data_IF_896826600098
#
_entry.id   IF_896826600098
#
_cell.length_a   1.000
_cell.length_b   1.000
_cell.length_c   1.000
_cell.angle_alpha   90.00
_cell.angle_beta   90.00
_cell.angle_gamma   90.00
#
_symmetry.space_group_name_H-M   'P 1'
#
loop_
_entity.id
_entity.type
_entity.pdbx_description
1 polymer ?
#
# COMPACT_ATOMS: atom_id res chain seq x y z
N UNK A 1 -10.62 63.52 -42.41
CA UNK A 1 -8.99 63.74 -42.31
C UNK A 1 -8.70 63.38 -40.73
N UNK A 2 -8.15 61.72 -40.72
CA UNK A 2 -8.17 61.79 -38.90
C UNK A 2 -7.26 62.58 -38.68
N UNK A 3 -7.66 63.81 -37.10
CA UNK A 3 -7.00 64.67 -36.91
C UNK A 3 -6.24 63.80 -35.91
N UNK A 4 -6.83 62.98 -34.91
CA UNK A 4 -6.64 62.13 -33.75
C UNK A 4 -6.26 60.97 -33.86
N UNK A 5 -5.17 59.93 -34.43
CA UNK A 5 -5.37 58.52 -34.74
C UNK A 5 -5.89 57.60 -33.48
N UNK A 6 -7.08 56.40 -33.52
CA UNK A 6 -6.86 55.39 -33.08
C UNK A 6 -6.04 55.04 -31.94
N UNK A 7 -6.15 54.69 -30.64
CA UNK A 7 -5.31 54.05 -29.57
C UNK A 7 -4.86 52.87 -29.62
N UNK A 8 -5.83 52.23 -30.16
CA UNK A 8 -5.58 50.34 -29.72
C UNK A 8 -5.54 50.09 -30.97
N UNK A 9 -5.75 50.70 -31.85
CA UNK A 9 -5.80 49.98 -33.68
C UNK A 9 -5.37 51.13 -34.69
N UNK A 10 -5.82 50.99 -36.23
CA UNK A 10 -5.28 52.05 -37.38
C UNK A 10 -6.74 52.04 -37.98
N UNK A 11 -6.25 52.85 -38.91
CA UNK A 11 -7.44 53.03 -40.05
C UNK A 11 -6.88 52.79 -41.63
N UNK A 12 -7.40 51.43 -41.90
CA UNK A 12 -6.96 51.35 -43.48
C UNK A 12 -8.01 52.03 -44.01
N UNK A 13 -7.67 51.90 -45.52
CA UNK A 13 -8.28 52.22 -46.60
C UNK A 13 -7.64 51.37 -47.73
N UNK A 14 -8.42 50.39 -48.33
CA UNK A 14 -7.88 49.43 -49.42
C UNK A 14 -6.85 48.42 -49.10
N UNK A 15 -6.90 48.50 -47.42
CA UNK A 15 -5.77 47.72 -46.71
C UNK A 15 -4.30 48.43 -46.27
N UNK A 16 -4.32 49.46 -46.46
CA UNK A 16 -3.16 50.65 -46.24
C UNK A 16 -3.24 51.46 -44.71
N UNK A 17 -2.63 51.47 -44.20
CA UNK A 17 -2.68 53.05 -43.10
C UNK A 17 -2.86 53.82 -43.77
N UNK A 18 -3.93 54.47 -43.14
CA UNK A 18 -4.41 56.06 -43.95
C UNK A 18 -5.20 56.73 -43.53
N UNK A 19 -4.79 58.21 -43.20
CA UNK A 19 -5.04 59.56 -42.65
C UNK A 19 -6.25 60.19 -43.01
N UNK A 20 -6.42 60.06 -44.40
CA UNK A 20 -7.90 60.39 -45.08
C UNK A 20 -8.53 59.25 -45.90
N UNK A 21 -9.30 59.71 -46.02
CA UNK A 21 -10.81 59.07 -46.92
C UNK A 21 -11.63 59.91 -47.38
N UNK A 22 -12.44 59.53 -48.33
CA UNK A 22 -13.41 59.58 -49.15
C UNK A 22 -14.69 59.31 -48.47
N UNK A 23 -16.07 60.28 -48.81
CA UNK A 23 -17.24 59.22 -48.45
C UNK A 23 -17.62 58.64 -49.42
N UNK A 24 -16.79 58.46 -50.54
CA UNK A 24 -16.58 57.10 -51.36
C UNK A 24 -16.16 56.13 -51.02
N UNK A 25 -14.74 55.99 -50.41
CA UNK A 25 -14.31 54.97 -49.85
C UNK A 25 -14.88 54.15 -49.04
N UNK A 26 -16.16 54.85 -47.93
CA UNK A 26 -16.88 54.54 -46.98
C UNK A 26 -18.08 53.64 -47.51
N UNK A 27 -18.53 54.81 -48.93
CA UNK A 27 -19.73 53.70 -49.43
C UNK A 27 -19.26 52.09 -50.14
N UNK A 28 -18.61 52.57 -50.47
CA UNK A 28 -17.23 51.51 -50.92
C UNK A 28 -16.99 50.26 -50.45
N UNK A 29 -17.13 50.43 -48.60
CA UNK A 29 -16.86 49.61 -47.94
C UNK A 29 -14.76 49.15 -47.56
N UNK A 30 -14.08 49.95 -48.40
CA UNK A 30 -12.82 50.44 -48.49
C UNK A 30 -12.25 50.83 -46.93
N UNK A 31 -12.86 51.82 -46.20
CA UNK A 31 -12.03 51.90 -44.98
C UNK A 31 -12.60 51.00 -43.81
N UNK A 32 -11.87 50.63 -42.82
CA UNK A 32 -11.57 49.89 -42.19
C UNK A 32 -10.91 50.37 -40.67
N UNK A 33 -11.55 49.93 -40.04
CA UNK A 33 -10.25 49.58 -38.41
C UNK A 33 -9.92 48.42 -38.23
N UNK A 34 -8.65 48.22 -37.97
CA UNK A 34 -7.66 46.97 -37.31
C UNK A 34 -7.40 47.32 -35.99
N UNK A 35 -7.79 46.29 -35.19
CA UNK A 35 -7.32 46.38 -34.02
C UNK A 35 -5.80 46.11 -33.71
N UNK A 36 -5.04 46.68 -33.40
CA UNK A 36 -3.69 45.98 -33.34
C UNK A 36 -3.10 45.90 -32.08
N UNK A 37 -3.67 45.50 -30.64
CA UNK A 37 -3.15 46.27 -29.00
C UNK A 37 -3.29 43.97 -28.78
N UNK A 38 -3.79 43.31 -29.52
CA UNK A 38 -3.51 41.81 -29.15
C UNK A 38 -5.11 41.47 -28.47
N UNK A 39 -5.16 40.52 -27.22
CA UNK A 39 -6.35 40.38 -26.38
C UNK A 39 -6.62 41.11 -25.28
N UNK A 40 -7.77 41.69 -25.38
CA UNK A 40 -8.24 42.32 -24.48
C UNK A 40 -8.54 41.99 -23.06
N UNK A 41 -8.72 40.30 -22.91
CA UNK A 41 -9.41 39.52 -21.87
C UNK A 41 -10.58 39.73 -21.72
N UNK A 42 -11.27 40.08 -20.28
CA UNK A 42 -12.57 40.21 -19.74
C UNK A 42 -13.72 40.99 -20.75
N UNK A 43 -12.74 41.99 -20.48
CA UNK A 43 -13.30 43.55 -20.73
C UNK A 43 -13.63 43.68 -22.13
N UNK A 44 -14.57 44.57 -22.31
CA UNK A 44 -14.61 45.53 -23.89
C UNK A 44 -13.96 46.65 -23.45
N UNK A 45 -12.85 46.96 -24.44
CA UNK A 45 -12.24 48.09 -24.92
C UNK A 45 -13.05 49.59 -25.62
N UNK A 46 -12.82 50.90 -24.92
CA UNK A 46 -13.22 51.36 -25.98
C UNK A 46 -12.30 52.44 -26.23
N UNK A 47 -12.07 52.61 -27.20
CA UNK A 47 -11.39 53.81 -28.58
C UNK A 47 -11.87 54.22 -28.94
N UNK A 48 -11.38 55.55 -29.89
CA UNK A 48 -11.95 56.48 -30.43
C UNK A 48 -10.86 57.40 -31.01
N UNK A 49 -11.45 57.95 -32.16
CA UNK A 49 -10.23 58.99 -33.28
C UNK A 49 -11.64 60.19 -33.84
N UNK A 50 -10.69 61.16 -33.71
CA UNK A 50 -11.28 62.10 -34.12
C UNK A 50 -10.88 62.88 -35.81
N UNK A 51 -12.18 63.52 -35.94
CA UNK A 51 -12.37 63.60 -38.20
C UNK A 51 -12.57 65.16 -37.91
N UNK A 52 -11.95 65.75 -39.40
CA UNK A 52 -12.21 66.52 -40.02
C UNK A 52 -12.95 65.92 -41.22
N UNK A 53 -14.25 66.87 -41.30
CA UNK A 53 -15.02 66.24 -42.64
C UNK A 53 -14.77 68.16 -43.46
N UNK A 54 -14.20 67.89 -45.10
CA UNK A 54 -13.98 68.89 -45.70
C UNK A 54 -14.90 68.59 -46.82
N UNK A 55 -15.43 69.59 -47.07
CA UNK A 55 -16.19 69.40 -48.54
C UNK A 55 -15.17 69.68 -49.81
N UNK A 56 -13.81 70.48 -49.42
CA UNK A 56 -12.54 70.77 -50.42
C UNK A 56 -12.58 69.59 -51.12
N UNK A 57 -12.57 69.70 -52.51
CA UNK A 57 -12.09 68.80 -53.69
C UNK A 57 -10.48 69.12 -53.42
N UNK A 58 -9.72 67.73 -53.71
CA UNK A 58 -8.23 68.03 -53.87
C UNK A 58 -7.39 69.32 -54.89
N UNK A 59 -8.35 69.49 -55.69
CA UNK A 59 -7.58 70.65 -56.70
C UNK A 59 -7.85 72.24 -56.52
N UNK A 60 -8.62 72.92 -55.68
CA UNK A 60 -8.18 74.30 -55.52
C UNK A 60 -9.08 74.48 -53.99
N UNK A 61 -8.58 75.80 -53.25
CA UNK A 61 -9.05 76.25 -52.10
C UNK A 61 -8.86 77.59 -51.90
N UNK A 62 -10.52 77.75 -52.08
CA UNK A 62 -11.35 79.02 -51.44
C UNK A 62 -12.16 78.78 -50.82
N UNK A 63 -12.46 78.83 -49.87
CA UNK A 63 -14.02 79.03 -48.95
C UNK A 63 -14.78 77.46 -48.48
N UNK A 64 -13.76 76.60 -48.78
CA UNK A 64 -14.71 75.19 -47.99
C UNK A 64 -15.24 75.01 -46.48
N UNK A 65 -16.16 74.39 -46.23
CA UNK A 65 -16.85 74.53 -44.80
C UNK A 65 -16.26 73.42 -44.50
N UNK A 66 -15.63 73.23 -43.13
CA UNK A 66 -14.82 72.53 -42.49
C UNK A 66 -15.61 72.20 -40.89
N UNK A 67 -15.52 71.03 -40.98
CA UNK A 67 -16.41 70.65 -39.55
C UNK A 67 -15.10 69.89 -38.73
N UNK A 68 -14.70 70.51 -37.61
CA UNK A 68 -13.52 69.77 -36.96
C UNK A 68 -14.22 69.26 -35.73
N UNK A 69 -13.33 68.32 -35.44
CA UNK A 69 -13.80 67.27 -33.85
C UNK A 69 -14.89 66.78 -34.13
N UNK A 70 -15.27 65.89 -34.74
CA UNK A 70 -16.00 65.03 -35.13
C UNK A 70 -15.40 63.38 -34.59
N UNK A 71 -16.06 63.23 -33.47
CA UNK A 71 -15.64 61.73 -32.82
C UNK A 71 -16.27 60.76 -33.02
N UNK A 72 -15.24 59.36 -33.62
CA UNK A 72 -15.70 58.10 -33.63
C UNK A 72 -15.67 57.84 -32.43
N UNK A 73 -16.40 57.01 -32.04
CA UNK A 73 -16.20 56.02 -30.87
C UNK A 73 -16.31 54.43 -31.69
N UNK A 74 -15.29 54.09 -30.67
CA UNK A 74 -14.91 52.44 -31.67
C UNK A 74 -14.95 51.63 -30.18
N UNK A 75 -15.77 50.65 -30.32
CA UNK A 75 -15.87 49.43 -29.26
C UNK A 75 -15.96 48.04 -29.40
N UNK A 76 -14.59 47.90 -29.09
CA UNK A 76 -13.48 46.44 -29.13
C UNK A 76 -14.11 45.24 -27.96
N UNK A 77 -14.73 44.83 -29.13
CA UNK A 77 -15.45 43.30 -27.96
C UNK A 77 -14.64 42.15 -27.62
N UNK A 78 -14.36 41.23 -26.40
CA UNK A 78 -13.44 40.30 -26.24
C UNK A 78 -13.80 39.18 -26.81
N UNK A 79 -13.03 38.53 -27.22
CA UNK A 79 -13.21 36.97 -28.07
C UNK A 79 -12.13 35.96 -27.34
N UNK A 80 -13.09 34.76 -27.10
CA UNK A 80 -12.21 33.55 -26.18
C UNK A 80 -11.58 33.23 -27.53
N UNK A 81 -10.08 33.51 -27.71
CA UNK A 81 -9.18 32.62 -28.87
C UNK A 81 -8.10 32.55 -27.80
N UNK A 82 -7.97 32.27 -26.69
CA UNK A 82 -6.59 31.73 -26.13
C UNK A 82 -7.00 30.46 -25.38
N UNK A 83 -6.12 29.52 -25.16
CA UNK A 83 -6.57 28.59 -24.58
C UNK A 83 -5.86 28.35 -22.84
N UNK A 84 -6.29 28.01 -22.16
CA UNK A 84 -5.76 27.70 -20.72
C UNK A 84 -4.32 27.40 -20.35
N UNK A 85 -3.20 28.31 -20.03
CA UNK A 85 -2.20 27.88 -19.84
C UNK A 85 -2.41 27.21 -18.15
N UNK A 86 -1.84 25.95 -18.30
CA UNK A 86 -1.75 25.10 -17.40
C UNK A 86 -0.44 24.23 -16.29
N UNK A 87 -0.54 24.93 -15.48
CA UNK A 87 1.04 24.83 -14.69
C UNK A 87 1.07 23.71 -13.16
N UNK A 88 1.45 22.67 -13.45
CA UNK A 88 1.81 21.73 -12.17
C UNK A 88 3.22 21.99 -11.37
N UNK A 89 2.94 22.41 -10.16
CA UNK A 89 3.55 22.90 -9.64
C UNK A 89 4.28 21.80 -8.42
N UNK A 90 4.28 22.37 -6.89
CA UNK A 90 5.07 21.69 -5.83
C UNK A 90 4.35 20.06 -6.07
N UNK A 91 5.38 19.49 -6.07
CA UNK A 91 5.07 18.10 -5.67
C UNK A 91 4.18 17.60 -4.90
N UNK A 92 3.12 16.52 -5.58
CA UNK A 92 1.94 16.04 -4.47
C UNK A 92 2.05 15.07 -3.89
N UNK A 93 2.11 14.70 -2.56
CA UNK A 93 2.54 13.64 -1.83
C UNK A 93 1.23 13.11 -0.61
N UNK A 94 0.81 12.09 -0.94
CA UNK A 94 -0.20 11.07 -0.14
C UNK A 94 0.65 10.35 0.30
N UNK A 95 -0.15 10.05 1.90
CA UNK A 95 0.22 8.40 2.99
C UNK A 95 -0.72 7.68 1.72
N UNK A 96 -0.03 6.14 2.20
CA UNK A 96 -0.39 5.61 2.09
C UNK A 96 -2.33 4.63 2.35
N UNK A 97 -2.89 4.37 2.00
CA UNK A 97 -4.42 4.40 2.45
C UNK A 97 -5.01 5.66 2.70
N UNK A 98 -4.16 6.51 2.71
CA UNK A 98 -5.00 7.69 2.86
C UNK A 98 -5.75 8.62 1.42
N UNK A 99 -5.76 10.10 2.21
CA UNK A 99 -6.09 11.08 0.81
C UNK A 99 -5.57 12.38 1.38
N UNK A 100 -5.24 13.02 0.20
CA UNK A 100 -4.80 14.39 0.51
C UNK A 100 -5.57 15.68 -0.56
N UNK A 101 -5.81 16.54 0.11
CA UNK A 101 -6.28 17.63 -0.88
C UNK A 101 -4.90 18.38 -2.31
N UNK A 102 -5.68 18.54 -3.58
CA UNK A 102 -4.69 19.30 -4.06
C UNK A 102 -5.24 20.76 -4.46
N UNK A 103 -4.10 21.25 -4.11
CA UNK A 103 -4.11 22.74 -3.83
C UNK A 103 -3.80 23.44 -4.87
N UNK A 104 -4.04 24.78 -4.75
CA UNK A 104 -3.46 25.78 -5.98
C UNK A 104 -1.70 25.94 -6.01
N UNK A 105 -0.80 25.02 -5.06
CA UNK A 105 0.14 25.35 -5.05
C UNK A 105 0.80 23.78 -5.92
N UNK A 106 -0.17 23.09 -6.27
CA UNK A 106 -0.06 21.90 -7.25
C UNK A 106 -0.31 22.12 -8.26
N UNK A 107 -1.32 22.82 -8.75
CA UNK A 107 -1.93 22.50 -9.78
C UNK A 107 -2.52 23.99 -10.01
N UNK A 108 -2.34 25.03 -11.22
CA UNK A 108 -2.77 25.96 -11.52
C UNK A 108 -3.40 26.41 -12.87
N UNK A 109 -4.23 27.17 -13.50
CA UNK A 109 -4.47 27.56 -14.68
C UNK A 109 -4.62 28.56 -15.01
N UNK A 110 -4.24 29.22 -15.85
CA UNK A 110 -4.65 30.86 -15.86
C UNK A 110 -4.91 30.97 -17.35
N UNK A 111 -6.14 32.35 -17.56
CA UNK A 111 -6.24 32.25 -18.93
C UNK A 111 -6.53 34.34 -19.05
N UNK A 112 -5.96 34.24 -20.18
CA UNK A 112 -6.30 36.39 -20.14
C UNK A 112 -8.01 36.71 -20.58
N UNK A 113 -8.59 35.48 -21.04
CA UNK A 113 -10.06 35.81 -21.58
C UNK A 113 -10.96 35.27 -20.85
N UNK A 114 -10.75 33.98 -20.43
CA UNK A 114 -11.77 33.50 -19.08
C UNK A 114 -11.26 33.29 -17.34
N UNK A 115 -12.08 33.51 -17.01
CA UNK A 115 -11.93 34.10 -15.73
C UNK A 115 -11.71 32.28 -15.05
N UNK A 116 -10.38 32.55 -13.91
CA UNK A 116 -9.64 31.36 -13.74
C UNK A 116 -10.80 30.12 -13.20
N UNK A 117 -11.66 30.83 -12.55
CA UNK A 117 -12.87 29.91 -11.55
C UNK A 117 -13.68 28.73 -12.68
N UNK A 118 -13.82 29.22 -13.92
CA UNK A 118 -14.59 28.71 -14.83
C UNK A 118 -13.68 27.41 -15.62
N UNK A 119 -12.50 27.68 -15.74
CA UNK A 119 -11.84 26.54 -16.47
C UNK A 119 -11.86 25.01 -16.05
N UNK A 120 -12.76 24.40 -16.62
CA UNK A 120 -12.70 22.87 -16.45
C UNK A 120 -11.06 22.16 -17.08
N UNK A 121 -10.97 21.01 -16.00
CA UNK A 121 -9.71 20.40 -16.10
C UNK A 121 -10.61 18.80 -15.90
N UNK A 122 -10.25 17.77 -17.34
CA UNK A 122 -10.83 16.92 -17.42
C UNK A 122 -9.96 15.90 -17.80
N UNK A 123 -10.10 14.83 -16.71
CA UNK A 123 -9.02 13.33 -16.62
C UNK A 123 -9.04 12.81 -17.66
N UNK A 124 -8.27 12.60 -18.42
CA UNK A 124 -7.69 11.95 -20.04
C UNK A 124 -7.46 10.40 -19.38
N UNK A 125 -6.60 10.34 -18.43
CA UNK A 125 -6.10 8.90 -18.11
C UNK A 125 -6.40 9.02 -16.63
N UNK A 126 -7.05 8.00 -15.75
CA UNK A 126 -6.97 8.00 -14.81
C UNK A 126 -5.93 7.17 -13.80
N UNK A 127 -5.59 7.97 -12.33
CA UNK A 127 -4.64 7.39 -11.60
C UNK A 127 -4.63 6.19 -11.60
N UNK A 128 -4.21 5.10 -11.15
CA UNK A 128 -3.96 3.54 -11.23
C UNK A 128 -3.98 2.98 -9.64
N UNK A 129 -3.79 3.57 -8.57
CA UNK A 129 -3.72 3.06 -7.52
C UNK A 129 -4.50 4.23 -6.54
N UNK A 130 -5.21 4.81 -7.00
CA UNK A 130 -6.29 5.53 -6.55
C UNK A 130 -7.46 6.23 -7.45
N UNK A 131 -7.81 7.25 -7.16
CA UNK A 131 -8.73 8.27 -7.56
C UNK A 131 -9.04 9.90 -7.22
N UNK A 132 -9.68 10.63 -8.25
CA UNK A 132 -9.45 11.85 -7.42
C UNK A 132 -10.83 11.73 -7.30
N UNK A 133 -11.38 12.73 -6.11
CA UNK A 133 -12.91 12.71 -5.50
C UNK A 133 -12.74 14.41 -5.41
N UNK A 134 -14.49 14.48 -5.51
CA UNK A 134 -14.86 16.08 -5.35
C UNK A 134 -15.89 15.76 -4.34
N UNK A 135 -15.33 16.72 -3.25
CA UNK A 135 -16.50 16.81 -1.86
C UNK A 135 -17.06 17.47 -1.98
N UNK A 136 -17.12 18.23 -2.80
CA UNK A 136 -18.15 19.70 -2.60
C UNK A 136 -19.43 19.07 -3.27
N UNK A 137 -20.53 19.20 -2.78
CA UNK A 137 -21.99 18.70 -2.53
C UNK A 137 -22.61 19.25 -3.95
N UNK A 138 -23.71 18.40 -4.30
CA UNK A 138 -24.32 18.37 -5.85
C UNK A 138 -24.98 19.55 -5.10
N UNK A 139 -25.49 20.81 -6.69
CA UNK A 139 -26.78 21.89 -6.21
C UNK A 139 -27.73 21.73 -5.95
N UNK A 140 -27.57 22.39 -4.97
CA UNK A 140 -29.32 21.88 -4.46
C UNK A 140 -29.19 20.44 -3.23
N UNK A 141 -27.95 20.19 -3.03
CA UNK A 141 -27.66 19.19 -2.04
C UNK A 141 -26.80 19.49 -0.73
N UNK A 142 -27.14 18.96 0.41
CA UNK A 142 -25.81 19.02 1.46
C UNK A 142 -25.34 18.19 1.81
N UNK A 143 -25.56 16.97 0.93
CA UNK A 143 -24.83 16.19 1.05
C UNK A 143 -23.59 15.55 -0.18
N UNK A 144 -21.72 15.71 0.75
CA UNK A 144 -20.97 15.68 0.05
C UNK A 144 -21.08 14.08 -0.77
N UNK A 145 -20.09 14.30 -2.01
CA UNK A 145 -19.98 13.04 -2.72
C UNK A 145 -18.38 12.99 -2.67
N UNK A 146 -17.60 12.83 -0.99
CA UNK A 146 -16.75 11.99 -1.20
C UNK A 146 -17.26 10.40 -1.49
N UNK A 147 -16.29 9.96 -2.06
CA UNK A 147 -16.34 8.00 -1.99
C UNK A 147 -16.40 7.81 -3.49
N UNK A 148 -16.97 8.87 -4.28
CA UNK A 148 -16.94 8.92 -6.02
C UNK A 148 -15.90 9.35 -6.95
N UNK A 149 -15.32 8.52 -7.41
CA UNK A 149 -14.31 9.20 -8.49
C UNK A 149 -14.93 10.19 -9.73
N UNK A 150 -14.13 10.91 -9.76
CA UNK A 150 -14.01 11.96 -10.65
C UNK A 150 -13.67 11.62 -12.31
N UNK A 151 -13.81 12.55 -13.08
CA UNK A 151 -13.06 12.54 -14.53
C UNK A 151 -12.91 13.78 -14.87
N UNK A 152 -13.47 14.99 -13.84
CA UNK A 152 -13.44 16.38 -14.67
C UNK A 152 -13.26 17.15 -13.33
N UNK A 153 -12.83 18.68 -12.45
CA UNK A 153 -12.83 19.68 -12.33
C UNK A 153 -12.64 20.70 -12.27
N UNK A 154 -13.01 21.68 -11.73
CA UNK A 154 -12.70 23.45 -12.00
C UNK A 154 -11.76 23.77 -11.10
N UNK A 155 -11.13 24.57 -11.73
CA UNK A 155 -10.08 25.37 -10.90
C UNK A 155 -10.67 26.04 -9.60
N UNK A 156 -12.15 26.36 -9.83
CA UNK A 156 -12.34 26.44 -8.60
C UNK A 156 -12.45 26.07 -7.30
N UNK A 157 -13.70 24.37 -7.97
CA UNK A 157 -12.71 22.95 -6.90
C UNK A 157 -11.83 23.38 -6.45
N UNK A 158 -10.40 23.34 -6.81
CA UNK A 158 -8.59 23.55 -6.38
C UNK A 158 -8.65 24.82 -5.35
N UNK A 159 -9.33 25.67 -5.58
CA UNK A 159 -9.23 27.09 -4.80
C UNK A 159 -9.95 26.70 -3.52
N UNK A 160 -11.06 26.20 -3.89
CA UNK A 160 -11.80 25.88 -2.57
C UNK A 160 -11.33 24.52 -1.91
N UNK A 161 -10.76 23.67 -2.20
CA UNK A 161 -10.20 22.87 -1.71
C UNK A 161 -10.81 21.25 -1.39
N UNK A 162 -11.95 21.48 -2.76
CA UNK A 162 -12.58 20.53 -2.54
C UNK A 162 -12.25 19.02 -3.38
N UNK A 163 -11.02 19.17 -4.03
CA UNK A 163 -10.22 18.18 -4.71
C UNK A 163 -9.10 17.53 -3.96
N UNK A 164 -9.52 16.26 -3.76
CA UNK A 164 -8.62 15.07 -2.90
C UNK A 164 -8.11 14.12 -4.27
N UNK A 165 -6.89 13.66 -3.53
CA UNK A 165 -6.76 12.77 -4.46
C UNK A 165 -6.68 11.06 -3.09
N UNK A 166 -7.25 10.37 -3.63
CA UNK A 166 -7.50 9.11 -2.27
C UNK A 166 -7.18 8.10 -3.21
N UNK A 167 -5.51 7.73 -1.99
CA UNK A 167 -5.13 6.50 -2.50
C UNK A 167 -6.08 4.96 -2.06
N UNK A 168 -6.13 3.82 -2.77
CA UNK A 168 -7.25 3.56 -2.92
C UNK A 168 -6.60 1.47 -2.91
N UNK A 169 -5.39 1.67 -3.93
CA UNK A 169 -4.79 0.32 -4.00
C UNK A 169 -3.47 0.42 -3.23
N UNK A 170 -2.97 -0.32 -2.30
CA UNK A 170 -2.46 -0.73 -1.78
C UNK A 170 -2.33 -1.85 -0.40
N UNK A 171 -3.15 -2.29 -0.42
CA UNK A 171 -3.53 -3.91 0.12
C UNK A 171 -2.52 -4.92 -0.24
N UNK A 172 -2.02 -5.68 0.10
CA UNK A 172 -0.90 -6.00 -0.79
C UNK A 172 0.10 -5.72 -1.91
N UNK A 173 0.31 -4.46 -2.02
CA UNK A 173 0.86 -3.98 -3.49
C UNK A 173 0.75 -2.93 -2.62
N UNK A 174 2.67 -2.26 -2.83
CA UNK A 174 2.90 -1.43 -2.10
C UNK A 174 3.72 -0.02 -3.13
N UNK A 175 2.15 0.86 -3.76
CA UNK A 175 3.05 1.55 -5.02
C UNK A 175 3.45 3.14 -4.34
N UNK A 176 4.46 3.32 -4.84
CA UNK A 176 5.58 4.36 -4.49
C UNK A 176 5.21 5.76 -5.17
N UNK A 177 4.69 5.36 -6.69
CA UNK A 177 4.02 6.71 -7.25
C UNK A 177 2.51 6.26 -7.88
N UNK A 178 1.89 7.44 -8.07
CA UNK A 178 1.27 7.08 -8.93
C UNK A 178 0.92 8.46 -10.45
N UNK A 179 0.22 8.88 -11.09
CA UNK A 179 -0.11 9.43 -11.94
C UNK A 179 -1.13 9.64 -12.57
N UNK A 180 -1.85 10.89 -12.52
CA UNK A 180 -3.06 11.20 -14.15
C UNK A 180 -2.73 11.95 -14.82
N UNK A 181 -3.04 11.77 -15.95
CA UNK A 181 -2.64 13.10 -17.24
C UNK A 181 -4.38 13.39 -17.47
N UNK A 182 -4.12 14.85 -17.10
CA UNK A 182 -5.03 15.89 -17.93
C UNK A 182 -5.03 16.76 -18.76
N UNK A 183 -5.90 17.70 -19.73
CA UNK A 183 -6.28 18.94 -19.96
C UNK A 183 -7.11 19.72 -19.61
N UNK A 184 -6.95 21.00 -19.13
CA UNK A 184 -7.78 22.04 -19.32
C UNK A 184 -8.65 23.21 -20.41
N UNK A 185 -10.00 23.07 -20.28
CA UNK A 185 -10.43 24.08 -21.43
C UNK A 185 -11.42 25.26 -20.48
N UNK A 186 -11.25 26.42 -21.29
CA UNK A 186 -12.42 27.36 -21.24
C UNK A 186 -13.98 26.96 -22.11
N UNK A 187 -14.12 26.26 -22.21
CA UNK A 187 -15.58 25.74 -23.06
C UNK A 187 -15.23 25.61 -24.27
N UNK A 188 -14.38 26.05 -25.20
CA UNK A 188 -13.65 26.74 -26.63
C UNK A 188 -12.65 26.17 -27.05
N UNK A 189 -11.80 26.47 -25.95
CA UNK A 189 -10.40 25.92 -26.48
C UNK A 189 -9.92 24.88 -25.35
N UNK A 190 -8.50 24.04 -25.79
CA UNK A 190 -8.20 23.42 -24.83
C UNK A 190 -6.33 23.18 -24.81
N UNK A 191 -6.30 23.20 -23.48
CA UNK A 191 -4.58 23.11 -23.15
C UNK A 191 -3.89 22.10 -23.85
N UNK A 192 -2.43 21.63 -23.77
CA UNK A 192 -2.07 20.45 -24.35
C UNK A 192 -2.25 19.86 -22.59
N UNK A 193 -2.00 18.18 -22.87
CA UNK A 193 -1.90 17.08 -21.82
C UNK A 193 -1.00 17.21 -21.05
N UNK A 194 -1.61 17.24 -20.01
CA UNK A 194 -0.40 17.66 -18.74
C UNK A 194 -0.25 15.95 -17.87
N UNK A 195 0.80 15.99 -17.32
CA UNK A 195 0.77 14.81 -16.52
C UNK A 195 0.74 15.45 -15.03
N UNK A 196 0.92 14.89 -14.30
CA UNK A 196 -0.05 15.19 -12.52
C UNK A 196 0.55 14.26 -11.41
N UNK A 197 1.92 14.07 -11.67
CA UNK A 197 2.40 12.92 -10.54
C UNK A 197 1.78 13.23 -9.21
N UNK A 198 1.72 12.03 -8.41
CA UNK A 198 1.41 11.44 -7.06
C UNK A 198 2.78 10.48 -6.39
N UNK A 199 3.53 11.27 -5.27
CA UNK A 199 4.44 10.31 -4.57
C UNK A 199 3.46 9.84 -3.52
N UNK A 200 3.56 8.58 -3.26
CA UNK A 200 2.78 7.93 -2.40
C UNK A 200 4.08 7.90 -1.29
N UNK A 201 3.95 8.12 -0.06
CA UNK A 201 4.71 7.64 1.19
C UNK A 201 4.16 6.33 2.28
N UNK A 202 4.97 5.37 1.94
CA UNK A 202 4.75 3.87 2.61
C UNK A 202 4.15 4.24 3.69
N UNK A 203 3.11 3.27 4.30
CA UNK A 203 3.04 2.74 5.75
C UNK A 203 3.18 1.93 5.69
N UNK A 204 3.29 1.22 7.30
CA UNK A 204 3.19 -0.39 7.39
C UNK A 204 2.03 -0.37 8.00
N UNK A 205 1.06 -1.20 6.77
CA UNK A 205 -0.53 -1.24 7.05
C UNK A 205 -0.81 -2.76 7.00
N UNK A 206 0.49 -3.54 6.19
CA UNK A 206 0.20 -5.12 5.98
C UNK A 206 0.30 -5.65 7.58
N UNK A 207 -0.03 -6.76 8.02
CA UNK A 207 0.90 -8.02 9.24
C UNK A 207 1.61 -8.87 8.67
N UNK A 208 2.42 -9.00 9.62
CA UNK A 208 3.33 -10.19 9.28
C UNK A 208 2.44 -11.35 9.57
N UNK A 209 3.40 -12.23 8.72
CA UNK A 209 2.49 -14.01 8.42
C UNK A 209 4.11 -14.32 9.36
N UNK A 210 3.38 -15.71 10.19
CA UNK A 210 4.59 -16.68 10.32
C UNK A 210 4.43 -17.91 9.57
N UNK A 211 4.91 -18.43 9.01
CA UNK A 211 5.27 -19.87 7.78
C UNK A 211 5.96 -21.09 8.76
N UNK A 212 5.54 -22.09 9.31
CA UNK A 212 5.99 -23.06 9.81
C UNK A 212 6.19 -24.39 9.59
N UNK A 213 7.11 -25.31 9.67
CA UNK A 213 6.76 -26.64 9.28
C UNK A 213 7.06 -27.36 10.89
N UNK A 214 6.61 -28.76 11.13
CA UNK A 214 6.79 -29.55 12.11
C UNK A 214 8.03 -29.57 12.93
N UNK A 215 8.15 -29.86 14.11
CA UNK A 215 9.24 -29.36 15.04
C UNK A 215 9.73 -30.82 15.66
N UNK A 216 10.26 -31.07 14.84
CA UNK A 216 10.36 -32.89 15.37
C UNK A 216 12.26 -33.21 16.16
N UNK A 217 12.55 -33.88 17.32
CA UNK A 217 13.57 -33.26 17.84
C UNK A 217 13.29 -35.06 18.55
N UNK A 218 14.50 -35.50 19.13
CA UNK A 218 14.55 -36.77 20.07
C UNK A 218 14.88 -35.99 21.03
N UNK A 219 14.47 -37.01 22.30
CA UNK A 219 14.68 -36.98 23.55
C UNK A 219 16.02 -36.52 23.54
N UNK A 220 16.43 -35.74 24.85
CA UNK A 220 17.95 -34.99 25.10
C UNK A 220 18.45 -34.22 24.20
N UNK A 221 18.00 -34.22 23.35
CA UNK A 221 18.67 -33.53 22.10
C UNK A 221 18.23 -32.54 21.22
N UNK A 222 18.76 -31.42 20.40
CA UNK A 222 18.67 -29.82 20.32
C UNK A 222 17.76 -30.26 18.97
N UNK A 223 17.28 -28.97 18.51
CA UNK A 223 16.71 -28.78 17.14
C UNK A 223 17.21 -27.27 16.76
N UNK A 224 17.74 -27.13 15.53
CA UNK A 224 18.23 -25.86 15.06
C UNK A 224 16.62 -25.15 14.25
N UNK A 225 16.19 -23.81 14.71
CA UNK A 225 15.12 -23.11 14.22
C UNK A 225 15.70 -22.28 13.16
N UNK A 226 15.62 -22.95 11.78
CA UNK A 226 15.89 -22.18 10.76
C UNK A 226 14.97 -21.55 10.02
N UNK A 227 15.26 -21.11 8.64
CA UNK A 227 14.17 -20.44 7.60
C UNK A 227 12.96 -21.63 7.06
N UNK A 228 13.46 -22.64 7.18
CA UNK A 228 13.13 -23.78 6.19
C UNK A 228 11.77 -24.33 8.31
N UNK A 229 12.04 -24.02 8.71
CA UNK A 229 11.40 -24.95 9.88
C UNK A 229 10.29 -23.60 10.65
N UNK A 230 10.55 -22.29 10.68
CA UNK A 230 9.90 -21.13 10.90
C UNK A 230 11.07 -20.05 9.89
N UNK A 231 9.79 -19.19 9.48
CA UNK A 231 9.91 -18.04 8.65
C UNK A 231 9.05 -17.06 9.08
N UNK A 232 9.04 -15.87 8.77
CA UNK A 232 8.15 -15.00 8.69
C UNK A 232 8.50 -14.04 7.51
N UNK A 233 7.82 -13.59 7.16
CA UNK A 233 7.39 -12.55 6.10
C UNK A 233 6.60 -11.75 6.43
N UNK A 234 6.62 -10.01 5.52
CA UNK A 234 6.14 -9.14 5.98
C UNK A 234 6.23 -8.59 4.21
N UNK A 235 4.64 -7.87 3.96
CA UNK A 235 4.69 -7.41 2.37
C UNK A 235 4.92 -6.01 2.26
N UNK A 236 5.02 -5.14 3.50
CA UNK A 236 5.06 -3.55 3.59
C UNK A 236 6.60 -2.97 3.06
N UNK A 237 6.17 -2.02 2.09
CA UNK A 237 8.16 -1.79 1.53
C UNK A 237 8.09 -0.11 1.99
N UNK A 238 9.38 0.27 2.75
CA UNK A 238 10.83 -0.82 2.69
C UNK A 238 10.36 -1.85 3.77
N UNK A 239 10.48 -3.24 3.75
CA UNK A 239 10.75 -4.18 4.14
C UNK A 239 11.26 -4.09 6.02
N UNK A 240 9.82 -4.29 6.69
CA UNK A 240 10.21 -3.89 8.25
C UNK A 240 11.11 -5.12 8.91
N UNK A 241 11.70 -4.79 9.94
CA UNK A 241 12.74 -5.56 10.59
C UNK A 241 11.51 -6.67 12.08
N UNK A 242 11.69 -7.62 11.33
CA UNK A 242 10.66 -8.89 11.73
C UNK A 242 11.30 -9.43 13.08
N UNK A 243 10.34 -9.64 14.18
CA UNK A 243 11.08 -10.05 15.73
C UNK A 243 10.06 -11.20 16.18
N UNK A 244 10.46 -11.71 16.69
CA UNK A 244 9.47 -12.99 17.19
C UNK A 244 10.12 -13.26 18.72
N UNK A 245 8.78 -13.15 19.85
CA UNK A 245 8.98 -12.94 20.82
C UNK A 245 8.42 -14.24 21.40
N UNK A 246 8.94 -15.41 22.53
CA UNK A 246 8.36 -16.24 23.30
C UNK A 246 7.27 -15.98 24.04
N UNK A 247 6.04 -15.89 23.80
CA UNK A 247 4.90 -15.55 25.17
C UNK A 247 5.01 -16.71 26.12
N UNK A 248 4.49 -17.78 25.56
CA UNK A 248 4.86 -18.54 26.36
C UNK A 248 6.37 -19.93 26.29
N UNK A 249 6.89 -20.11 26.79
CA UNK A 249 7.88 -20.77 27.26
C UNK A 249 7.36 -22.36 26.51
N UNK A 250 8.22 -23.10 26.26
CA UNK A 250 7.88 -24.57 26.21
C UNK A 250 8.06 -25.23 28.04
N UNK A 251 7.84 -26.79 28.34
CA UNK A 251 6.99 -26.65 29.23
C UNK A 251 8.64 -28.26 29.67
N UNK A 252 8.99 -28.64 28.47
CA UNK A 252 9.59 -29.92 28.48
C UNK A 252 11.50 -29.40 27.87
N UNK A 253 11.62 -28.22 27.75
CA UNK A 253 12.81 -27.67 27.49
C UNK A 253 12.70 -26.35 27.40
N UNK A 254 14.09 -25.77 26.40
CA UNK A 254 14.15 -24.02 26.39
C UNK A 254 14.30 -23.87 24.45
N UNK A 255 13.97 -22.75 24.50
CA UNK A 255 14.40 -22.25 23.18
C UNK A 255 15.66 -21.21 23.93
N UNK A 256 16.55 -21.29 23.23
CA UNK A 256 18.26 -20.93 23.58
C UNK A 256 18.88 -20.42 21.98
N UNK A 257 19.97 -19.40 22.47
CA UNK A 257 20.72 -18.65 21.63
C UNK A 257 22.18 -19.48 21.69
N UNK A 258 22.68 -20.07 20.52
CA UNK A 258 24.05 -20.87 20.39
C UNK A 258 24.86 -20.16 20.36
N UNK A 259 26.07 -19.60 21.34
CA UNK A 259 27.25 -18.83 21.38
C UNK A 259 28.67 -20.50 21.34
N UNK A 260 29.82 -19.45 21.29
CA UNK A 260 30.81 -20.18 21.28
C UNK A 260 31.33 -20.45 22.63
N UNK A 261 30.57 -20.28 23.75
CA UNK A 261 30.87 -20.25 25.16
C UNK A 261 29.74 -21.07 25.57
N UNK A 262 28.79 -21.50 25.25
CA UNK A 262 27.35 -22.21 25.56
C UNK A 262 25.94 -21.75 24.79
N UNK A 263 24.95 -22.17 25.36
CA UNK A 263 23.63 -21.30 25.34
C UNK A 263 22.98 -20.96 26.60
N UNK A 264 22.34 -19.80 25.73
CA UNK A 264 21.69 -18.55 26.45
C UNK A 264 20.17 -19.04 26.41
N UNK A 265 19.28 -18.87 27.20
CA UNK A 265 17.61 -18.82 27.22
C UNK A 265 17.54 -17.80 26.87
N UNK A 266 16.75 -17.65 25.46
CA UNK A 266 16.31 -16.27 24.87
C UNK A 266 14.70 -16.26 24.81
N UNK A 267 13.77 -15.27 25.11
CA UNK A 267 12.68 -14.46 25.32
C UNK A 267 12.46 -13.95 23.85
N UNK A 268 13.36 -13.84 22.64
CA UNK A 268 12.83 -13.14 21.58
C UNK A 268 14.26 -13.44 21.03
N UNK A 269 13.94 -13.12 19.61
CA UNK A 269 14.99 -13.41 18.66
C UNK A 269 14.61 -12.62 16.77
N UNK A 270 15.45 -12.22 16.78
CA UNK A 270 15.27 -11.38 14.95
C UNK A 270 14.95 -12.76 14.17
N UNK A 271 14.26 -12.22 12.77
CA UNK A 271 14.60 -13.34 11.85
C UNK A 271 15.74 -13.20 11.27
N UNK A 272 16.50 -12.68 11.40
CA UNK A 272 18.16 -12.64 11.04
C UNK A 272 18.86 -13.53 11.64
N UNK A 273 18.83 -14.01 13.04
CA UNK A 273 19.72 -14.73 13.98
C UNK A 273 18.72 -16.05 12.88
N UNK A 274 17.55 -16.91 12.76
CA UNK A 274 17.27 -17.78 12.14
C UNK A 274 17.47 -18.02 10.71
N UNK A 275 18.04 -16.93 10.07
CA UNK A 275 18.65 -16.56 8.34
C UNK A 275 20.09 -16.73 8.95
N UNK A 276 20.85 -16.13 8.85
CA UNK A 276 22.30 -16.12 8.94
C UNK A 276 22.66 -16.99 9.69
N UNK A 277 22.33 -16.95 11.05
CA UNK A 277 22.95 -17.49 12.30
C UNK A 277 22.64 -18.85 12.10
N UNK A 278 21.64 -18.90 12.12
CA UNK A 278 20.92 -20.29 12.83
C UNK A 278 21.80 -20.74 14.02
N UNK A 279 21.17 -19.76 14.85
CA UNK A 279 22.01 -20.18 16.48
C UNK A 279 21.10 -20.24 17.48
N UNK A 280 19.76 -20.09 16.75
CA UNK A 280 18.52 -20.08 18.16
C UNK A 280 18.09 -21.86 17.85
N UNK A 281 18.05 -22.51 19.34
CA UNK A 281 17.74 -24.14 19.23
C UNK A 281 16.48 -24.12 20.42
N UNK A 282 15.64 -24.85 19.59
CA UNK A 282 15.26 -25.99 20.54
C UNK A 282 16.09 -26.81 21.53
N UNK A 283 16.27 -26.72 22.92
CA UNK A 283 16.98 -27.79 23.83
C UNK A 283 15.69 -28.62 24.70
N UNK A 284 15.68 -29.39 24.48
CA UNK A 284 14.89 -30.72 25.05
C UNK A 284 15.20 -30.78 26.75
N UNK A 285 15.22 -31.30 27.47
CA UNK A 285 15.24 -31.16 28.75
C UNK A 285 15.30 -32.57 29.28
N UNK A 286 15.31 -33.61 28.51
CA UNK A 286 15.67 -34.66 29.10
C UNK A 286 14.51 -35.61 29.72
N UNK A 287 13.13 -35.19 29.56
CA UNK A 287 12.20 -35.68 30.59
C UNK A 287 11.49 -36.58 29.12
N UNK A 288 10.70 -38.03 30.06
CA UNK A 288 9.85 -38.30 29.17
C UNK A 288 8.88 -38.16 28.74
N UNK A 289 8.85 -37.37 27.46
CA UNK A 289 7.37 -36.74 27.00
C UNK A 289 7.66 -36.98 25.36
N UNK A 290 6.36 -36.94 25.05
CA UNK A 290 6.24 -36.99 23.45
C UNK A 290 5.96 -35.67 22.42
N UNK A 291 5.53 -34.78 23.68
CA UNK A 291 5.22 -33.63 22.97
C UNK A 291 5.45 -32.40 23.77
N UNK A 292 5.92 -31.09 22.98
CA UNK A 292 5.85 -29.84 23.76
C UNK A 292 5.31 -28.98 22.96
N UNK A 293 5.21 -27.76 23.74
CA UNK A 293 4.73 -26.54 22.81
C UNK A 293 4.81 -25.28 23.22
N UNK A 294 5.34 -24.14 22.55
CA UNK A 294 5.45 -22.93 22.83
C UNK A 294 4.69 -22.19 21.97
N UNK A 295 3.97 -20.97 22.78
CA UNK A 295 3.98 -19.56 22.10
C UNK A 295 4.63 -18.92 21.68
N UNK A 296 4.43 -17.97 20.09
CA UNK A 296 5.42 -17.33 19.71
C UNK A 296 4.63 -16.28 18.99
N UNK A 297 5.09 -15.03 18.86
CA UNK A 297 4.29 -13.81 18.61
C UNK A 297 5.88 -13.28 17.67
N UNK A 298 5.26 -13.30 16.12
CA UNK A 298 5.90 -12.04 15.34
C UNK A 298 5.12 -10.83 15.11
N UNK A 299 6.22 -9.59 15.12
CA UNK A 299 6.41 -8.07 15.13
C UNK A 299 6.90 -7.79 14.44
N UNK A 300 6.25 -6.62 13.70
CA UNK A 300 6.98 -5.60 12.72
C UNK A 300 7.11 -4.45 13.34
N UNK A 301 6.73 -3.88 14.62
CA UNK A 301 6.60 -2.88 15.77
C UNK A 301 5.79 -2.70 15.80
N UNK A 302 4.71 -2.61 14.99
CA UNK A 302 3.18 -1.63 14.44
C UNK A 302 2.06 -3.03 14.87
N UNK A 303 2.37 -3.82 13.63
CA UNK A 303 1.11 -5.38 14.09
C UNK A 303 2.07 -6.50 14.47
N UNK A 304 1.20 -7.40 14.93
CA UNK A 304 1.64 -8.78 15.35
C UNK A 304 0.33 -9.90 15.11
N UNK A 305 1.32 -11.08 15.02
CA UNK A 305 0.49 -12.21 15.02
C UNK A 305 0.82 -13.25 16.22
N UNK A 306 0.19 -14.06 16.43
CA UNK A 306 0.75 -14.94 17.69
C UNK A 306 0.16 -16.47 17.02
N UNK A 307 1.23 -17.17 17.14
CA UNK A 307 0.73 -18.90 16.76
C UNK A 307 1.75 -19.70 18.12
N UNK A 308 0.84 -20.70 18.39
CA UNK A 308 1.75 -22.50 19.25
C UNK A 308 1.99 -23.02 17.97
N UNK A 309 3.74 -23.08 18.76
CA UNK A 309 4.14 -24.16 18.16
C UNK A 309 4.19 -25.28 18.66
N UNK A 310 3.92 -26.70 18.17
CA UNK A 310 3.74 -28.04 18.81
C UNK A 310 5.16 -28.36 18.26
N UNK A 311 5.94 -29.41 19.90
CA UNK A 311 7.02 -29.90 18.82
C UNK A 311 6.86 -31.07 19.86
N UNK A 312 7.18 -32.27 18.62
CA UNK A 312 6.65 -33.87 18.74
C UNK A 312 7.87 -34.20 18.84
N UNK A 313 8.29 -35.00 20.08
CA UNK A 313 9.32 -35.49 20.87
C UNK A 313 9.54 -37.08 20.28
N UNK A 314 10.36 -37.64 19.93
CA UNK A 314 11.26 -38.82 19.71
C UNK A 314 11.88 -39.70 20.73
N UNK A 315 11.12 -40.47 21.42
CA UNK A 315 11.84 -40.85 22.56
C UNK A 315 12.76 -41.94 22.59
N UNK A 316 13.83 -41.73 23.25
CA UNK A 316 14.62 -42.52 23.68
C UNK A 316 14.95 -43.48 24.27
N UNK A 317 15.63 -45.08 23.97
CA UNK A 317 15.17 -46.26 24.94
C UNK A 317 16.42 -46.11 25.51
N UNK A 318 16.91 -45.17 26.91
CA UNK A 318 17.68 -45.06 27.98
C UNK A 318 17.11 -45.25 29.57
N UNK A 319 15.81 -45.53 30.04
CA UNK A 319 15.57 -45.54 30.95
C UNK A 319 15.69 -47.42 31.51
N UNK A 320 15.75 -47.51 32.75
CA UNK A 320 16.06 -48.80 33.04
C UNK A 320 13.85 -49.48 33.23
N UNK A 321 13.92 -50.82 32.76
CA UNK A 321 12.65 -50.97 32.99
C UNK A 321 12.06 -51.34 34.15
N UNK A 322 11.38 -51.43 34.68
CA UNK A 322 10.68 -51.35 36.25
C UNK A 322 9.51 -52.12 36.65
N UNK A 323 9.80 -52.96 37.65
CA UNK A 323 8.88 -53.67 38.61
C UNK A 323 7.75 -52.97 39.11
N UNK A 324 6.12 -52.92 38.27
CA UNK A 324 5.00 -52.65 39.24
C UNK A 324 4.41 -53.16 39.70
N UNK A 325 4.48 -54.54 39.73
CA UNK A 325 3.45 -55.62 41.03
C UNK A 325 4.52 -56.72 40.93
N UNK A 326 4.61 -57.24 42.08
CA UNK A 326 5.58 -58.07 42.32
C UNK A 326 4.87 -58.91 43.31
N UNK A 327 3.93 -59.30 43.41
CA UNK A 327 3.04 -59.87 44.62
C UNK A 327 3.37 -61.11 45.32
N UNK A 328 4.10 -61.99 44.38
CA UNK A 328 4.76 -63.46 44.98
C UNK A 328 3.18 -64.63 44.18
N UNK A 329 3.72 -65.36 44.49
CA UNK A 329 3.17 -66.44 44.00
C UNK A 329 2.33 -67.77 45.45
N UNK A 330 1.37 -67.90 45.82
CA UNK A 330 0.60 -68.55 46.60
C UNK A 330 0.37 -70.14 45.85
N UNK A 331 0.76 -71.11 45.98
CA UNK A 331 0.27 -72.40 45.63
C UNK A 331 0.25 -73.62 46.37
N UNK A 332 -0.61 -74.60 46.60
CA UNK A 332 -0.82 -75.29 47.55
C UNK A 332 0.09 -76.93 46.69
N UNK A 333 0.73 -77.90 47.57
CA UNK A 333 1.34 -78.82 46.68
C UNK A 333 0.45 -79.68 45.53
N UNK A 334 1.21 -79.74 44.85
CA UNK A 334 1.04 -80.36 43.76
C UNK A 334 0.37 -79.52 42.69
N UNK A 335 -0.18 -78.68 42.92
CA UNK A 335 -0.80 -77.59 42.26
C UNK A 335 -0.22 -77.16 41.30
N UNK A 336 -0.89 -76.35 40.00
CA UNK A 336 -0.10 -75.56 38.73
C UNK A 336 -1.07 -74.14 38.90
N UNK A 337 0.25 -73.28 38.55
CA UNK A 337 -0.82 -71.76 38.99
C UNK A 337 -0.04 -70.98 37.89
N UNK A 338 -1.02 -70.16 37.22
CA UNK A 338 -0.10 -69.45 36.07
C UNK A 338 -0.04 -67.98 36.43
N UNK A 339 1.31 -67.56 36.02
CA UNK A 339 1.74 -66.17 36.24
C UNK A 339 1.35 -64.78 35.10
N UNK A 340 0.20 -64.34 35.63
CA UNK A 340 -0.60 -63.35 35.16
C UNK A 340 0.32 -61.94 35.71
N UNK A 341 -0.37 -60.62 34.64
CA UNK A 341 -0.11 -59.29 34.76
C UNK A 341 -0.50 -59.39 36.20
N UNK A 342 -1.05 -59.54 37.09
CA UNK A 342 -1.63 -59.56 38.31
C UNK A 342 -1.12 -59.88 39.42
N UNK A 343 -0.12 -60.46 39.18
CA UNK A 343 1.16 -60.92 40.21
C UNK A 343 2.55 -60.94 39.72
N UNK A 344 2.85 -60.70 38.68
CA UNK A 344 4.15 -60.54 38.27
C UNK A 344 4.12 -59.34 36.86
N UNK A 345 4.07 -58.14 37.07
CA UNK A 345 4.31 -56.66 36.04
C UNK A 345 5.59 -56.34 36.23
N UNK A 346 6.03 -55.88 34.41
CA UNK A 346 7.33 -54.50 34.47
C UNK A 346 6.65 -53.92 33.21
N UNK A 347 7.05 -52.71 32.92
CA UNK A 347 6.52 -51.48 32.63
C UNK A 347 7.97 -50.78 32.77
N UNK A 348 8.09 -50.31 31.36
CA UNK A 348 8.88 -49.35 30.48
C UNK A 348 8.50 -47.92 30.33
N UNK A 349 9.03 -46.59 30.28
CA UNK A 349 8.95 -45.44 30.32
C UNK A 349 8.86 -44.94 29.14
N UNK A 350 9.81 -45.32 28.33
CA UNK A 350 10.33 -45.09 26.59
C UNK A 350 9.53 -46.36 25.67
N UNK A 351 10.09 -46.89 26.15
CA UNK A 351 9.11 -48.75 25.64
C UNK A 351 7.79 -48.77 25.95
N UNK A 352 7.48 -49.51 24.80
CA UNK A 352 6.31 -50.73 24.77
C UNK A 352 6.99 -51.95 25.73
N UNK A 353 5.69 -51.69 26.94
CA UNK A 353 5.49 -52.98 27.92
C UNK A 353 5.66 -54.30 27.38
N UNK A 354 5.26 -54.28 25.69
CA UNK A 354 5.93 -55.92 25.05
C UNK A 354 6.63 -56.46 25.17
N UNK A 355 7.80 -55.56 24.74
CA UNK A 355 9.31 -55.93 24.37
C UNK A 355 9.93 -56.18 25.29
N UNK A 356 9.62 -56.05 26.55
CA UNK A 356 10.26 -56.30 27.43
C UNK A 356 10.50 -57.84 28.57
N UNK A 357 11.52 -58.28 28.34
CA UNK A 357 11.77 -59.79 28.63
C UNK A 357 12.38 -59.38 29.81
N UNK A 358 12.18 -60.82 30.25
CA UNK A 358 12.14 -61.53 32.16
C UNK A 358 13.82 -62.09 31.73
N UNK A 359 14.27 -62.17 32.57
CA UNK A 359 16.01 -62.87 32.51
C UNK A 359 15.51 -63.74 33.81
N UNK A 360 15.36 -65.07 33.87
CA UNK A 360 15.74 -65.79 35.01
C UNK A 360 17.25 -65.83 35.21
N UNK A 361 17.00 -65.26 36.41
CA UNK A 361 18.88 -66.03 37.29
C UNK A 361 19.07 -67.33 38.25
N UNK A 362 18.04 -67.28 38.97
CA UNK A 362 17.83 -68.53 39.61
C UNK A 362 16.40 -69.10 39.35
N UNK A 363 16.61 -70.60 39.59
CA UNK A 363 15.68 -71.14 40.21
C UNK A 363 14.30 -71.42 41.24
N UNK A 364 13.74 -71.55 41.46
CA UNK A 364 12.41 -72.08 42.64
C UNK A 364 13.78 -73.25 43.40
N UNK A 365 13.42 -72.94 44.88
CA UNK A 365 14.10 -73.55 45.59
C UNK A 365 13.05 -75.04 45.94
N UNK A 366 11.88 -74.94 45.38
CA UNK A 366 11.05 -75.85 45.12
C UNK A 366 9.54 -75.75 44.27
N UNK A 367 9.15 -76.98 43.73
CA UNK A 367 8.84 -76.63 42.05
C UNK A 367 9.54 -76.83 40.72
N UNK A 368 9.00 -76.01 39.53
CA UNK A 368 9.59 -76.01 38.63
C UNK A 368 8.85 -75.07 37.98
N UNK A 369 9.37 -74.09 36.78
CA UNK A 369 8.88 -72.66 36.35
C UNK A 369 8.54 -73.60 34.29
N UNK A 370 7.61 -73.78 34.30
CA UNK A 370 7.25 -73.78 33.12
C UNK A 370 6.70 -72.57 31.93
N UNK A 371 7.31 -72.78 31.03
CA UNK A 371 6.55 -71.70 29.93
C UNK A 371 5.78 -72.31 28.85
N UNK A 372 4.51 -71.53 28.55
CA UNK A 372 3.37 -72.32 27.52
C UNK A 372 4.12 -72.28 26.26
N UNK A 373 4.20 -73.10 25.38
CA UNK A 373 4.31 -72.96 23.81
C UNK A 373 3.17 -72.38 23.00
N UNK A 374 3.62 -71.90 22.03
CA UNK A 374 1.94 -71.53 21.21
C UNK A 374 0.96 -72.30 20.61
N UNK A 375 2.16 -73.99 20.56
CA UNK A 375 0.92 -75.69 20.64
C UNK A 375 0.60 -75.90 21.59
N UNK A 376 0.32 -75.17 22.68
CA UNK A 376 -0.38 -75.60 24.11
C UNK A 376 0.89 -76.63 24.83
N UNK A 377 1.80 -76.57 24.28
CA UNK A 377 3.00 -77.54 25.36
C UNK A 377 3.65 -76.65 26.46
N UNK A 378 3.67 -77.38 27.43
CA UNK A 378 4.47 -76.72 28.61
C UNK A 378 6.15 -77.10 28.20
N UNK A 379 7.06 -76.25 28.63
CA UNK A 379 8.54 -75.98 28.74
C UNK A 379 9.12 -76.07 29.71
N UNK A 380 9.57 -76.75 30.62
CA UNK A 380 10.68 -76.07 31.84
C UNK A 380 11.31 -75.19 31.37
N UNK A 381 11.76 -74.47 32.14
CA UNK A 381 12.66 -73.20 31.99
C UNK A 381 13.21 -73.09 33.10
N UNK A 382 13.23 -73.89 34.70
CA UNK A 382 14.36 -73.29 35.54
C UNK A 382 16.03 -73.63 35.41
N UNK A 383 16.15 -72.78 35.71
CA UNK A 383 18.05 -72.75 35.90
C UNK A 383 18.48 -73.61 37.00
#
# INVERSE_FOLDING_TARGET
IVEDPPRLGEILVNGVPAERFSQRDIIDGAVIYSHSAGEIGLQKMEDSFNLTLSDLSEEWTVGGNRVTGVRVQVTILPIDNQSPLVTVGEQFTVIEGEKNVITSSNLRAQDTDTPNDDILCTIVVQPTSGYLENISPAPGSEKSRAGTAISAFTLKDIRLGHIYYVQSIHKGVEPVEDRLTFHCSDGINFSQKHFFPIVIIPSNDEKPEIFMREFVVMEGMSLVIDIPILNGADADIPTDELVFFITKPPKHGNIVNQFTNGTVIVNGFDLEDIKESSTILYEHDDSETKEDSFEIKLTDGKHSVVKTVLIMIIPVDDETPRMTINDGLEIEIEETKLITNKVLKATDLDSDDKILTYILRYGPGQGLLQRRKPNGGLENITI
#
